data_IF_228010771776
#
_entry.id   IF_228010771776
#
_cell.length_a   1.000
_cell.length_b   1.000
_cell.length_c   1.000
_cell.angle_alpha   90.00
_cell.angle_beta   90.00
_cell.angle_gamma   90.00
#
_symmetry.space_group_name_H-M   'P 1'
#
loop_
_entity.id
_entity.type
_entity.pdbx_description
1 polymer ?
#
# COMPACT_ATOMS: atom_id res chain seq x y z
N UNK A 1 -24.03 16.34 8.18
CA UNK A 1 -22.85 15.93 7.72
C UNK A 1 -21.98 15.28 7.91
N UNK A 2 -21.66 14.00 7.26
CA UNK A 2 -20.55 12.79 7.61
C UNK A 2 -19.40 13.57 7.98
N UNK A 3 -18.44 13.21 9.10
CA UNK A 3 -17.55 13.37 9.51
C UNK A 3 -16.38 12.74 7.66
N UNK A 4 -15.64 12.86 7.24
CA UNK A 4 -15.40 12.46 6.60
C UNK A 4 -13.69 11.33 6.66
N UNK A 5 -13.12 11.47 7.97
CA UNK A 5 -12.22 10.91 9.24
C UNK A 5 -13.01 10.21 9.22
N UNK A 6 -14.00 9.98 9.98
CA UNK A 6 -14.31 8.83 10.56
C UNK A 6 -15.32 7.90 9.68
N UNK A 7 -16.18 8.26 8.58
CA UNK A 7 -17.13 8.21 7.79
C UNK A 7 -16.48 6.66 6.79
N UNK A 8 -15.35 6.90 6.00
CA UNK A 8 -14.75 6.22 5.92
C UNK A 8 -13.81 5.03 6.21
N UNK A 9 -13.13 5.20 7.25
CA UNK A 9 -12.98 3.89 7.72
C UNK A 9 -13.91 3.06 8.59
N UNK A 10 -14.77 3.82 9.29
CA UNK A 10 -15.89 3.10 9.88
C UNK A 10 -16.93 2.09 8.51
N UNK A 11 -16.87 2.73 7.24
CA UNK A 11 -17.60 2.10 6.37
C UNK A 11 -17.00 0.90 6.18
N UNK A 12 -15.28 0.41 6.44
CA UNK A 12 -14.54 -0.40 5.86
C UNK A 12 -14.12 -1.30 7.22
N UNK A 13 -14.82 -1.05 8.59
CA UNK A 13 -14.42 -1.73 9.79
C UNK A 13 -13.28 -1.32 10.65
N UNK A 14 -12.93 -0.13 10.05
CA UNK A 14 -11.56 0.20 11.11
C UNK A 14 -11.89 1.58 11.64
N UNK A 15 -11.34 1.76 12.60
CA UNK A 15 -10.61 3.37 13.20
C UNK A 15 -10.17 4.07 12.46
N UNK A 16 -10.14 5.54 12.60
CA UNK A 16 -9.43 6.08 12.03
C UNK A 16 -7.87 6.27 11.77
N UNK A 17 -7.34 5.90 13.49
CA UNK A 17 -6.21 5.81 13.31
C UNK A 17 -5.16 4.65 12.81
N UNK A 18 -6.10 3.34 13.29
CA UNK A 18 -5.98 2.34 12.15
C UNK A 18 -5.63 2.08 10.74
N UNK A 19 -6.65 2.82 10.26
CA UNK A 19 -6.40 3.37 8.68
C UNK A 19 -5.75 3.89 8.27
N UNK A 20 -5.06 5.26 9.52
CA UNK A 20 -4.18 6.57 8.75
C UNK A 20 -2.59 5.39 9.15
N UNK A 21 -2.54 4.86 10.27
CA UNK A 21 -1.24 4.41 10.34
C UNK A 21 -0.88 3.50 8.66
N UNK A 22 -1.95 2.33 8.52
CA UNK A 22 -2.03 1.49 7.21
C UNK A 22 -1.87 2.21 6.15
N UNK A 23 -2.77 3.46 5.80
CA UNK A 23 -2.47 4.31 4.30
C UNK A 23 -0.85 4.84 4.51
N UNK A 24 -0.44 5.35 5.28
CA UNK A 24 1.16 5.70 5.42
C UNK A 24 2.10 4.57 5.35
N UNK A 25 1.87 3.68 5.82
CA UNK A 25 2.88 2.87 6.00
C UNK A 25 2.84 1.85 4.12
N UNK A 26 1.52 1.49 3.61
CA UNK A 26 1.61 1.30 2.44
C UNK A 26 1.99 2.11 1.36
N UNK A 27 1.92 3.44 1.58
CA UNK A 27 2.41 4.81 0.46
C UNK A 27 3.97 4.69 0.88
N UNK A 28 4.55 4.62 2.23
CA UNK A 28 5.93 4.62 2.17
C UNK A 28 6.33 3.21 0.85
N UNK A 29 6.11 1.98 1.06
CA UNK A 29 6.66 1.44 1.13
C UNK A 29 6.20 1.43 -1.29
N UNK A 30 4.78 1.94 -1.40
CA UNK A 30 4.51 2.39 -2.69
C UNK A 30 5.62 3.41 -3.73
N UNK A 31 6.00 4.29 -2.70
CA UNK A 31 6.94 5.14 -2.73
C UNK A 31 8.57 4.90 -3.07
N UNK A 32 8.53 3.38 -1.72
CA UNK A 32 10.40 3.46 -1.94
C UNK A 32 10.10 2.87 -3.13
N UNK A 33 9.38 1.59 -3.82
CA UNK A 33 9.32 0.30 -4.45
C UNK A 33 9.29 1.07 -5.71
N UNK A 34 8.51 2.77 -6.32
CA UNK A 34 8.51 3.16 -7.66
C UNK A 34 9.84 4.21 -7.66
N UNK A 35 10.64 4.33 -6.30
CA UNK A 35 12.12 5.04 -6.73
C UNK A 35 13.13 3.78 -7.35
N UNK A 36 12.53 2.73 -6.60
CA UNK A 36 13.34 1.29 -6.89
C UNK A 36 13.15 0.80 -8.59
N UNK A 37 12.44 1.08 -8.86
CA UNK A 37 11.80 0.49 -10.48
C UNK A 37 12.34 1.98 -11.14
N UNK A 38 12.58 3.24 -10.69
CA UNK A 38 12.87 4.05 -11.48
C UNK A 38 14.54 4.03 -11.37
N UNK A 39 15.21 3.56 -10.06
CA UNK A 39 16.82 3.36 -10.35
C UNK A 39 16.57 2.01 -11.51
N UNK A 40 15.94 1.29 -11.40
CA UNK A 40 16.40 -0.07 -12.33
C UNK A 40 16.07 -0.33 -13.57
N UNK A 41 15.03 1.33 -13.91
CA UNK A 41 15.55 1.45 -15.59
C UNK A 41 17.04 1.86 -15.86
N UNK A 42 17.34 2.81 -14.72
CA UNK A 42 18.77 2.90 -15.41
C UNK A 42 19.59 2.09 -15.25
N UNK A 43 19.67 1.26 -14.43
CA UNK A 43 20.75 0.27 -13.60
C UNK A 43 19.94 -1.70 -13.37
N UNK A 44 19.91 -1.39 -15.32
CA UNK A 44 18.74 -2.98 -14.54
C UNK A 44 19.53 -4.37 -14.39
N UNK A 45 20.72 -4.37 -13.39
CA UNK A 45 21.04 -5.27 -12.63
C UNK A 45 21.03 -5.07 -10.97
N UNK A 46 20.60 -4.07 -11.00
CA UNK A 46 20.05 -3.74 -9.28
C UNK A 46 18.76 -3.82 -9.51
N UNK A 47 18.53 -4.57 -7.81
CA UNK A 47 17.24 -4.35 -7.58
C UNK A 47 16.02 -5.71 -8.33
N UNK A 48 16.48 -6.19 -8.98
CA UNK A 48 16.03 -6.87 -10.35
C UNK A 48 14.47 -7.84 -9.59
N UNK A 49 15.20 -7.58 -8.37
CA UNK A 49 13.26 -8.50 -7.42
C UNK A 49 12.67 -7.35 -6.98
N UNK A 50 13.27 -6.38 -6.05
CA UNK A 50 13.18 -5.73 -5.00
C UNK A 50 11.13 -5.17 -5.14
N UNK A 51 11.14 -4.15 -6.07
CA UNK A 51 10.23 -3.28 -6.35
C UNK A 51 8.67 -4.32 -6.42
N UNK A 52 9.14 -5.37 -7.29
CA UNK A 52 7.86 -6.46 -7.55
C UNK A 52 7.23 -7.44 -6.26
N UNK A 53 8.99 -7.74 -5.26
CA UNK A 53 8.65 -8.39 -4.51
C UNK A 53 7.60 -7.61 -3.53
N UNK A 54 7.98 -6.29 -2.96
CA UNK A 54 7.14 -5.36 -2.34
C UNK A 54 5.92 -5.03 -2.97
N UNK A 55 5.49 -4.89 -3.97
CA UNK A 55 3.99 -4.84 -4.71
C UNK A 55 3.24 -6.26 -4.49
N UNK A 56 3.74 -7.15 -4.76
CA UNK A 56 2.92 -8.62 -4.10
C UNK A 56 3.24 -8.33 -3.16
N UNK A 57 4.01 -8.04 -2.01
CA UNK A 57 3.35 -7.66 -0.76
C UNK A 57 2.26 -6.97 -0.44
N UNK A 58 2.20 -6.00 -0.96
CA UNK A 58 1.06 -4.96 -0.83
C UNK A 58 -0.16 -5.86 -1.15
N UNK A 59 -0.40 -6.55 -2.34
CA UNK A 59 -0.98 -6.58 -2.47
C UNK A 59 -1.99 -8.04 -1.95
N UNK A 60 -0.96 -8.70 -1.55
CA UNK A 60 -1.48 -10.03 -0.15
C UNK A 60 -2.10 -9.64 0.51
N UNK A 61 -0.87 -8.26 1.82
CA UNK A 61 -1.79 -7.06 2.86
C UNK A 61 -2.90 -6.85 2.39
N UNK A 62 -3.30 -6.04 1.20
CA UNK A 62 -4.92 -5.78 1.13
C UNK A 62 -5.79 -6.81 0.64
N UNK A 63 -5.64 -8.01 0.18
CA UNK A 63 -6.46 -8.98 0.39
C UNK A 63 -6.66 -9.67 1.54
N UNK A 64 -5.89 -9.58 2.67
CA UNK A 64 -5.87 -9.86 4.24
C UNK A 64 -6.86 -8.98 4.41
N UNK A 65 -6.67 -8.01 4.26
CA UNK A 65 -7.51 -6.68 5.40
C UNK A 65 -8.52 -6.55 4.85
N UNK A 66 -8.81 -6.79 3.38
CA UNK A 66 -9.74 -6.03 2.89
C UNK A 66 -11.05 -7.36 1.66
N UNK A 67 -10.08 -8.24 2.02
CA UNK A 67 -10.98 -9.38 0.99
C UNK A 67 -10.28 -9.33 -0.13
N UNK A 68 -10.53 -10.03 -1.10
CA UNK A 68 -10.62 -9.40 -2.48
C UNK A 68 -11.83 -8.43 -3.28
N UNK A 69 -12.50 -7.83 -2.23
CA UNK A 69 -13.49 -7.11 -2.74
C UNK A 69 -13.12 -5.48 -3.05
N UNK A 70 -11.52 -5.29 -3.30
CA UNK A 70 -11.02 -4.24 -3.44
C UNK A 70 -9.64 -4.48 -4.69
N UNK A 71 -9.88 -5.61 -4.90
CA UNK A 71 -8.92 -5.56 -6.46
C UNK A 71 -9.57 -6.26 -7.23
#
# INVERSE_FOLDING_TARGET
MKNPFTHHPKNTGETYIGHLFEAIYCGLIMIFSGSVCIIHAFLPFIFTSTASRNLVYLLKRFERRFGKKFL
#
